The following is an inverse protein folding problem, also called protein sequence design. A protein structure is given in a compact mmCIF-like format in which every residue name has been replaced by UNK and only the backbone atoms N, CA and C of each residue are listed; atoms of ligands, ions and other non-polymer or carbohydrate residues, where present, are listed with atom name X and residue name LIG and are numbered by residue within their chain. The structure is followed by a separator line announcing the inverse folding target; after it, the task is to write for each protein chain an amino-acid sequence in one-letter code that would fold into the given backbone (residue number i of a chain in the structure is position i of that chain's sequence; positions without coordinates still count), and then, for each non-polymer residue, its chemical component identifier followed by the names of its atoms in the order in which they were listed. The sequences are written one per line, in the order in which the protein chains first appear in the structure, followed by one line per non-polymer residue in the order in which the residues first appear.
data_IF_316594917915
#
_entry.id   IF_316594917915
#
_cell.length_a   1.000
_cell.length_b   1.000
_cell.length_c   1.000
_cell.angle_alpha   90.00
_cell.angle_beta   90.00
_cell.angle_gamma   90.00
#
_symmetry.space_group_name_H-M   'P 1'
#
loop_
_entity.id
_entity.type
_entity.pdbx_description
1 polymer ?
#
# COMPACT_ATOMS: atom_id res chain seq x y z
N UNK A 1 24.04 -15.16 4.80
CA UNK A 1 23.02 -13.83 5.01
C UNK A 1 23.01 -12.60 4.68
N UNK A 2 24.24 -12.00 5.24
CA UNK A 2 24.30 -10.97 4.90
C UNK A 2 25.12 -10.62 3.67
N UNK A 3 25.22 -10.97 2.98
CA UNK A 3 25.97 -10.88 1.43
C UNK A 3 24.59 -11.02 0.40
N UNK A 4 23.41 -11.13 0.72
CA UNK A 4 22.42 -11.22 -0.13
C UNK A 4 21.69 -9.45 -0.17
N UNK A 5 21.76 -8.96 1.14
CA UNK A 5 21.40 -7.75 1.00
C UNK A 5 22.15 -6.51 0.00
N UNK A 6 23.44 -7.21 0.11
CA UNK A 6 24.10 -6.44 -0.98
C UNK A 6 23.68 -6.32 -2.49
N UNK A 7 22.57 -6.71 -2.96
CA UNK A 7 22.41 -6.70 -4.35
C UNK A 7 21.27 -6.08 -4.74
N UNK A 8 20.74 -5.52 -3.54
CA UNK A 8 19.40 -4.19 -4.26
C UNK A 8 20.17 -3.07 -4.77
N UNK A 9 21.35 -2.77 -3.93
CA UNK A 9 22.15 -1.58 -4.69
C UNK A 9 23.31 -1.99 -6.00
N UNK A 10 22.84 -2.87 -6.17
CA UNK A 10 24.15 -3.23 -7.53
C UNK A 10 23.25 -3.75 -8.98
N UNK A 11 21.64 -3.71 -8.94
CA UNK A 11 21.10 -4.15 -10.39
C UNK A 11 19.38 -2.93 -10.40
N UNK A 12 19.86 -1.67 -9.16
CA UNK A 12 19.54 -0.59 -9.21
C UNK A 12 20.54 0.48 -9.25
N UNK A 13 21.46 0.23 -10.54
CA UNK A 13 22.66 1.34 -10.96
C UNK A 13 22.11 2.90 -10.78
N UNK A 14 22.53 3.38 -10.04
CA UNK A 14 22.06 5.20 -9.88
C UNK A 14 22.58 5.58 -11.17
N UNK A 15 23.50 4.66 -12.35
CA UNK A 15 23.72 5.03 -13.57
C UNK A 15 23.34 4.53 -14.74
N UNK A 16 22.28 3.80 -14.68
CA UNK A 16 21.52 3.23 -15.77
C UNK A 16 20.23 3.98 -15.93
N UNK A 17 19.69 4.61 -17.36
CA UNK A 17 18.84 4.67 -17.66
C UNK A 17 17.90 4.29 -17.43
N UNK A 18 16.38 4.81 -16.90
CA UNK A 18 14.77 3.71 -16.68
C UNK A 18 14.47 3.23 -18.10
N UNK A 19 15.14 3.16 -19.11
CA UNK A 19 14.55 2.88 -20.56
C UNK A 19 15.57 1.58 -20.73
N UNK A 20 16.49 1.38 -20.28
CA UNK A 20 17.52 0.30 -20.61
C UNK A 20 16.78 -1.16 -20.61
N UNK A 21 16.88 -2.13 -21.48
CA UNK A 21 16.15 -3.17 -21.39
C UNK A 21 16.28 -4.40 -19.83
N UNK A 22 15.64 -4.30 -19.30
CA UNK A 22 16.08 -5.34 -17.90
C UNK A 22 15.82 -6.70 -18.78
N UNK A 23 16.99 -7.49 -18.70
CA UNK A 23 17.27 -9.04 -19.45
C UNK A 23 16.30 -10.15 -18.01
N UNK A 24 15.30 -10.70 -18.37
CA UNK A 24 14.41 -11.42 -16.82
C UNK A 24 15.21 -13.23 -16.74
N UNK A 25 15.54 -13.37 -15.45
CA UNK A 25 15.92 -14.67 -15.29
C UNK A 25 14.52 -15.04 -14.96
N UNK A 26 14.08 -15.96 -16.23
CA UNK A 26 12.62 -16.84 -15.66
C UNK A 26 12.34 -17.39 -14.25
N UNK A 27 13.58 -18.13 -13.97
CA UNK A 27 13.68 -18.65 -12.44
C UNK A 27 13.24 -17.62 -11.15
N UNK A 28 12.91 -16.50 -11.34
CA UNK A 28 12.63 -15.29 -10.10
C UNK A 28 11.69 -14.90 -10.47
N UNK A 29 10.72 -15.26 -11.26
CA UNK A 29 9.77 -14.55 -11.77
C UNK A 29 8.18 -15.48 -10.49
N UNK A 30 8.51 -16.31 -9.76
CA UNK A 30 8.48 -17.43 -8.77
C UNK A 30 7.05 -16.99 -7.97
N UNK A 31 7.95 -15.66 -7.27
CA UNK A 31 8.03 -15.34 -5.89
C UNK A 31 7.38 -14.04 -5.31
N UNK A 32 7.01 -13.33 -6.41
CA UNK A 32 7.14 -11.89 -6.24
C UNK A 32 5.68 -11.18 -6.30
N UNK A 33 4.61 -10.16 -5.92
CA UNK A 33 3.42 -10.16 -6.26
C UNK A 33 3.55 -9.09 -5.18
N UNK A 34 4.44 -7.52 -5.22
CA UNK A 34 4.33 -6.47 -4.75
C UNK A 34 3.50 -5.73 -5.37
N UNK A 35 3.18 -4.74 -3.95
CA UNK A 35 1.98 -3.69 -4.69
C UNK A 35 2.85 -2.54 -4.45
N UNK A 36 4.13 -2.23 -4.39
CA UNK A 36 5.12 -1.36 -4.37
C UNK A 36 6.38 -1.79 -4.61
N UNK A 37 7.04 -1.82 -5.76
CA UNK A 37 8.40 -2.15 -5.99
C UNK A 37 9.46 -3.28 -6.54
N UNK A 38 8.37 -4.27 -6.96
CA UNK A 38 9.10 -5.51 -7.68
C UNK A 38 9.82 -4.46 -8.50
N UNK A 39 10.20 -5.20 -9.88
CA UNK A 39 9.96 -4.78 -11.54
C UNK A 39 9.18 -3.03 -11.70
N UNK A 40 7.63 -3.39 -11.12
CA UNK A 40 6.68 -2.86 -11.49
C UNK A 40 5.92 -2.68 -10.34
N UNK A 41 4.93 -1.64 -10.31
CA UNK A 41 4.69 -1.12 -8.87
C UNK A 41 2.89 -1.75 -9.03
N UNK A 42 2.61 -2.78 -9.52
CA UNK A 42 1.55 -4.15 -9.41
C UNK A 42 2.04 -4.96 -10.17
N UNK A 43 3.06 -5.67 -9.25
CA UNK A 43 3.24 -7.15 -9.77
C UNK A 43 2.55 -8.23 -10.32
N UNK A 44 3.46 -9.25 -11.13
CA UNK A 44 2.46 -10.05 -12.06
C UNK A 44 2.26 -11.51 -11.19
N UNK A 45 1.06 -11.81 -11.49
CA UNK A 45 0.86 -13.13 -11.09
C UNK A 45 -0.14 -13.22 -9.48
N UNK A 46 -0.81 -12.52 -9.68
CA UNK A 46 -1.86 -12.53 -8.76
C UNK A 46 -3.27 -12.52 -8.84
N UNK A 47 -3.47 -12.88 -10.23
CA UNK A 47 -4.53 -14.09 -10.73
C UNK A 47 -6.12 -12.77 -10.33
N UNK A 48 -6.13 -11.37 -10.83
CA UNK A 48 -7.34 -10.53 -10.40
C UNK A 48 -8.39 -11.09 -11.09
N UNK A 49 -9.91 -10.80 -10.51
CA UNK A 49 -11.27 -11.14 -11.15
C UNK A 49 -11.90 -9.70 -10.88
N UNK A 50 -11.84 -9.12 -12.04
CA UNK A 50 -12.94 -7.93 -11.94
C UNK A 50 -13.87 -8.21 -12.28
N UNK A 51 -14.43 -9.62 -12.54
CA UNK A 51 -15.72 -10.06 -12.94
C UNK A 51 -16.38 -10.51 -12.01
N UNK A 52 -15.81 -10.79 -10.52
CA UNK A 52 -16.39 -11.29 -9.68
C UNK A 52 -17.58 -10.45 -9.33
N UNK A 53 -18.97 -11.14 -8.25
CA UNK A 53 -19.85 -10.51 -8.00
C UNK A 53 -19.81 -10.02 -6.97
N UNK A 54 -19.16 -9.74 -5.91
CA UNK A 54 -19.00 -9.22 -5.07
C UNK A 54 -17.98 -8.06 -4.93
N UNK A 55 -18.21 -6.81 -4.75
CA UNK A 55 -17.46 -5.62 -5.45
C UNK A 55 -16.46 -5.38 -4.34
N UNK A 56 -17.26 -6.06 -2.78
CA UNK A 56 -15.25 -6.10 -2.07
C UNK A 56 -13.99 -6.50 -2.86
N UNK A 57 -14.42 -7.72 -3.74
CA UNK A 57 -13.54 -8.58 -3.70
C UNK A 57 -13.22 -8.68 -5.73
N UNK A 58 -13.33 -7.74 -6.19
CA UNK A 58 -13.49 -7.06 -7.49
C UNK A 58 -12.08 -6.56 -7.79
N UNK A 59 -11.68 -5.73 -6.74
CA UNK A 59 -10.90 -5.06 -7.16
C UNK A 59 -9.33 -5.35 -6.94
N UNK A 60 -9.64 -6.63 -5.79
CA UNK A 60 -8.64 -7.50 -5.06
C UNK A 60 -7.35 -8.13 -6.41
N UNK A 61 -5.96 -7.70 -5.76
CA UNK A 61 -5.03 -7.62 -7.21
C UNK A 61 -4.76 -9.12 -6.68
N UNK A 62 -4.42 -9.94 -5.54
CA UNK A 62 -4.17 -11.26 -5.23
C UNK A 62 -5.30 -12.10 -4.66
N UNK A 63 -5.46 -13.32 -5.46
CA UNK A 63 -6.17 -14.32 -5.14
C UNK A 63 -5.79 -15.64 -4.76
N UNK A 64 -4.53 -15.48 -4.80
CA UNK A 64 -4.01 -17.11 -4.18
C UNK A 64 -3.82 -17.22 -2.99
N UNK A 65 -3.93 -18.38 -2.31
CA UNK A 65 -3.12 -18.43 -0.62
C UNK A 65 -1.23 -18.08 -0.79
N UNK A 66 -1.62 -17.25 0.50
CA UNK A 66 -0.11 -16.52 0.58
C UNK A 66 1.08 -17.75 0.56
N UNK A 67 2.47 -17.46 0.34
CA UNK A 67 3.58 -18.47 0.04
C UNK A 67 4.53 -17.87 0.79
N UNK A 68 5.29 -18.51 1.26
CA UNK A 68 6.91 -18.00 2.11
C UNK A 68 7.56 -17.37 0.85
N UNK A 69 8.24 -16.04 1.24
CA UNK A 69 8.82 -15.08 -0.14
C UNK A 69 8.14 -14.65 -0.81
N UNK A 70 6.57 -14.45 -0.87
CA UNK A 70 5.72 -13.26 -1.21
C UNK A 70 5.96 -12.00 -0.77
N UNK A 71 6.08 -11.14 -1.01
CA UNK A 71 5.95 -9.62 -0.25
C UNK A 71 4.57 -9.22 -0.81
N UNK A 72 3.69 -8.38 0.26
CA UNK A 72 2.50 -7.83 0.02
C UNK A 72 2.28 -6.78 0.34
N UNK A 73 1.88 -5.60 -0.25
CA UNK A 73 1.11 -4.61 0.70
C UNK A 73 -0.03 -5.45 1.85
N UNK A 74 -0.01 -4.23 2.98
CA UNK A 74 -1.53 -4.42 4.36
C UNK A 74 -1.48 -3.15 3.84
N UNK A 75 -2.78 -2.56 3.12
CA UNK A 75 -3.32 -1.38 3.09
C UNK A 75 -4.63 -1.06 2.94
N UNK A 76 -4.68 -1.23 4.95
CA UNK A 76 -6.35 -1.02 4.93
C UNK A 76 -6.50 1.35 4.86
N UNK A 77 -7.88 1.09 4.71
CA UNK A 77 -7.89 3.01 4.30
C UNK A 77 -9.50 3.08 3.80
N UNK A 78 -9.92 3.68 4.90
CA UNK A 78 -10.84 4.79 5.05
C UNK A 78 -11.57 5.87 4.27
N UNK A 79 -11.95 6.18 3.63
CA UNK A 79 -12.23 7.15 2.72
C UNK A 79 -13.87 7.80 2.83
N UNK A 80 -14.08 9.00 3.10
CA UNK A 80 -15.39 9.95 3.13
C UNK A 80 -15.52 10.05 1.40
N UNK A 81 -15.87 9.48 0.19
CA UNK A 81 -16.14 10.11 -1.05
C UNK A 81 -17.38 10.15 -1.12
N UNK A 82 -17.91 11.66 -1.42
CA UNK A 82 -18.93 12.41 -1.57
C UNK A 82 -19.86 11.34 -2.46
N UNK A 83 -19.15 11.33 -3.31
CA UNK A 83 -20.17 10.52 -4.43
C UNK A 83 -20.19 8.92 -4.52
N UNK A 84 -19.15 8.44 -3.75
CA UNK A 84 -19.78 6.57 -3.67
C UNK A 84 -20.58 6.78 -2.19
N UNK A 85 -20.90 7.55 -1.16
CA UNK A 85 -21.29 7.77 0.06
C UNK A 85 -23.03 8.14 -0.66
N UNK A 86 -22.80 8.86 -1.09
CA UNK A 86 -24.42 9.00 -2.07
C UNK A 86 -24.78 8.17 -2.60
N UNK A 87 -24.20 7.79 -3.59
CA UNK A 87 -24.79 6.68 -4.52
C UNK A 87 -25.04 5.38 -3.90
N UNK A 88 -24.28 5.15 -2.77
CA UNK A 88 -24.67 3.71 -1.92
C UNK A 88 -25.50 4.24 -0.69
N UNK A 89 -26.22 5.40 -0.38
CA UNK A 89 -26.99 5.27 0.48
C UNK A 89 -28.38 5.44 -0.26
N UNK A 90 -28.05 5.84 -1.65
CA UNK A 90 -29.31 6.35 -2.42
C UNK A 90 -30.09 5.19 -2.55
N UNK A 91 -29.00 3.96 -2.69
CA UNK A 91 -28.89 2.24 -3.27
C UNK A 91 -29.44 1.61 -2.30
N UNK A 92 -29.77 1.67 -0.99
CA UNK A 92 -29.24 1.46 0.44
C UNK A 92 -29.87 2.21 1.14
N UNK A 93 -31.23 2.71 1.38
CA UNK A 93 -31.47 3.73 2.22
C UNK A 93 -31.93 3.06 3.71
N UNK A 94 -31.95 2.05 3.93
CA UNK A 94 -32.03 1.31 4.87
C UNK A 94 -30.54 1.43 5.96
N UNK A 95 -29.96 1.81 5.27
CA UNK A 95 -28.20 2.00 5.64
C UNK A 95 -28.09 2.87 6.59
N UNK A 96 -28.87 3.63 6.25
CA UNK A 96 -29.09 5.45 7.81
C UNK A 96 -29.62 4.75 8.97
N UNK A 97 -29.67 3.62 9.44
CA UNK A 97 -29.74 3.19 10.84
C UNK A 97 -29.11 3.09 11.58
N UNK A 98 -27.70 2.92 10.20
CA UNK A 98 -26.42 2.92 11.11
C UNK A 98 -25.09 3.76 10.78
N UNK A 99 -25.80 5.16 10.53
CA UNK A 99 -25.00 6.17 9.57
C UNK A 99 -25.59 7.70 10.10
N UNK A 100 -24.81 7.96 11.11
CA UNK A 100 -24.98 9.18 11.80
C UNK A 100 -24.23 10.11 10.58
N UNK A 101 -25.47 10.99 9.85
CA UNK A 101 -24.89 11.61 8.83
C UNK A 101 -24.40 13.06 9.44
N UNK A 102 -24.87 13.55 10.82
CA UNK A 102 -23.90 14.84 11.48
C UNK A 102 -23.01 14.31 11.84
N UNK A 103 -22.62 13.46 12.55
CA UNK A 103 -20.76 12.88 12.67
C UNK A 103 -20.08 12.68 11.39
N UNK A 104 -20.24 12.50 10.38
CA UNK A 104 -20.11 11.62 9.15
C UNK A 104 -19.87 12.81 8.47
N UNK A 105 -20.54 14.23 8.08
CA UNK A 105 -20.18 15.70 7.35
C UNK A 105 -19.31 16.24 8.04
N UNK A 106 -18.88 16.08 9.35
CA UNK A 106 -18.13 16.53 10.48
C UNK A 106 -16.61 16.23 9.87
N UNK A 107 -16.29 14.80 9.87
CA UNK A 107 -15.59 14.24 8.98
C UNK A 107 -14.88 13.99 7.76
N UNK A 108 -15.75 14.91 7.04
CA UNK A 108 -15.63 14.99 5.09
C UNK A 108 -14.45 15.22 4.76
N UNK A 109 -13.92 16.28 5.24
CA UNK A 109 -13.08 17.58 5.00
C UNK A 109 -11.91 16.40 5.16
N UNK A 110 -11.63 15.57 6.34
CA UNK A 110 -10.27 14.73 5.92
C UNK A 110 -10.17 13.97 4.86
N UNK A 111 -11.24 13.51 4.14
CA UNK A 111 -10.66 12.97 2.66
C UNK A 111 -11.09 11.53 3.26
N UNK A 112 -9.71 11.35 3.68
CA UNK A 112 -9.53 9.66 4.00
C UNK A 112 -8.28 9.54 4.38
N UNK A 113 -8.16 8.00 4.73
CA UNK A 113 -6.37 7.43 5.49
C UNK A 113 -6.22 6.55 5.11
N UNK A 114 -4.99 5.94 4.61
CA UNK A 114 -4.57 4.42 4.61
C UNK A 114 -3.52 4.75 5.20
N UNK A 115 -3.17 3.50 5.86
CA UNK A 115 -1.91 2.95 6.45
C UNK A 115 -1.32 1.62 5.63
N UNK A 116 -0.12 1.55 5.13
CA UNK A 116 -0.01 0.83 4.46
C UNK A 116 2.02 0.04 4.85
N UNK A 117 1.54 -1.15 4.37
CA UNK A 117 2.70 -1.69 5.32
C UNK A 117 3.78 -3.02 4.08
N UNK A 118 4.49 -3.01 3.84
CA UNK A 118 5.03 -3.96 2.77
C UNK A 118 5.55 -5.07 3.95
N UNK A 119 4.94 -6.18 3.37
CA UNK A 119 5.24 -7.49 4.43
C UNK A 119 5.95 -8.68 3.87
N UNK A 120 6.70 -9.38 3.84
CA UNK A 120 7.65 -10.65 3.38
C UNK A 120 7.07 -11.67 4.15
N UNK A 121 6.11 -12.09 3.25
CA UNK A 121 5.29 -13.42 4.22
C UNK A 121 6.68 -14.77 4.13
N UNK A 122 6.74 -14.89 5.35
CA UNK A 122 8.04 -16.01 6.00
C UNK A 122 6.76 -17.40 5.63
N UNK A 123 7.72 -18.65 6.32
CA UNK A 123 7.36 -19.99 6.40
C UNK A 123 6.26 -19.91 7.56
N UNK A 124 6.62 -19.24 8.96
CA UNK A 124 5.84 -19.10 9.98
C UNK A 124 4.89 -18.03 10.44
N UNK A 125 4.74 -17.05 9.42
CA UNK A 125 4.22 -15.89 9.90
C UNK A 125 4.98 -14.47 9.14
N UNK A 126 5.10 -13.61 9.10
CA UNK A 126 5.80 -12.34 8.26
C UNK A 126 7.05 -11.52 8.79
N UNK A 127 7.26 -10.72 8.20
CA UNK A 127 8.33 -9.70 8.48
C UNK A 127 7.74 -8.29 7.93
N UNK A 128 7.26 -7.26 8.49
CA UNK A 128 7.03 -5.63 8.42
C UNK A 128 8.19 -5.56 7.67
N UNK A 129 8.48 -4.93 6.54
CA UNK A 129 9.58 -4.06 5.79
C UNK A 129 9.50 -2.87 5.93
N UNK A 130 7.93 -2.23 6.40
CA UNK A 130 8.17 -0.85 6.68
C UNK A 130 8.70 -0.61 7.89
N UNK A 131 9.75 0.48 7.78
CA UNK A 131 10.28 1.11 8.78
C UNK A 131 9.62 2.55 9.64
N UNK A 132 8.65 2.76 9.26
CA UNK A 132 7.78 4.16 9.26
C UNK A 132 6.58 3.91 10.83
N UNK A 133 6.66 4.71 11.32
CA UNK A 133 5.13 4.58 12.60
C UNK A 133 4.20 4.72 12.35
N UNK A 134 2.87 3.65 12.71
CA UNK A 134 1.63 4.42 12.36
C UNK A 134 1.08 4.84 13.87
N UNK A 135 2.07 5.11 14.67
CA UNK A 135 1.64 5.61 16.00
C UNK A 135 1.23 7.54 15.64
N UNK A 136 0.07 7.68 15.90
CA UNK A 136 -0.58 9.31 16.18
C UNK A 136 0.23 10.13 16.63
N UNK A 137 0.71 9.60 17.76
CA UNK A 137 1.57 10.74 18.97
C UNK A 137 3.14 11.08 18.52
N UNK A 138 3.84 9.59 17.56
CA UNK A 138 5.10 9.32 17.54
C UNK A 138 5.18 10.30 15.72
N UNK A 139 4.24 10.39 15.30
CA UNK A 139 3.66 11.10 13.92
C UNK A 139 3.54 12.48 14.10
N UNK A 140 2.36 12.93 15.20
CA UNK A 140 2.76 14.30 15.79
C UNK A 140 4.01 14.77 16.03
N UNK A 141 4.69 14.11 17.20
CA UNK A 141 6.15 14.39 17.02
C UNK A 141 6.97 14.73 16.25
N UNK A 142 7.02 13.66 15.31
CA UNK A 142 7.83 13.67 13.74
C UNK A 142 7.79 15.21 13.13
N UNK A 143 6.53 15.30 12.88
CA UNK A 143 5.37 16.63 12.04
C UNK A 143 5.82 17.82 13.10
N UNK A 144 5.69 17.84 14.27
CA UNK A 144 6.17 18.91 15.38
C UNK A 144 7.46 19.43 14.53
N UNK A 145 8.27 18.65 15.22
CA UNK A 145 9.39 18.78 14.91
C UNK A 145 10.35 18.99 13.31
N UNK A 146 9.75 18.09 12.63
CA UNK A 146 9.79 18.82 11.49
C UNK A 146 9.88 20.32 11.04
N UNK A 147 8.42 20.84 11.31
CA UNK A 147 8.22 22.15 11.08
C UNK A 147 8.58 23.21 12.36
N UNK A 148 9.37 22.60 13.00
CA UNK A 148 10.32 23.66 13.94
C UNK A 148 11.75 24.11 13.28
N UNK A 149 12.17 22.96 12.30
CA UNK A 149 13.24 23.13 11.90
C UNK A 149 13.62 24.04 10.40
N UNK A 150 11.96 24.58 10.15
CA UNK A 150 11.97 25.88 8.92
C UNK A 150 11.66 25.07 8.31
N UNK A 151 11.49 25.58 6.86
CA UNK A 151 10.51 24.78 5.33
C UNK A 151 11.78 24.72 4.68
N UNK A 152 13.21 25.53 4.89
CA UNK A 152 14.62 24.41 4.03
C UNK A 152 15.23 23.33 4.37
N UNK A 153 14.38 22.74 5.78
CA UNK A 153 14.93 21.03 6.53
C UNK A 153 13.95 20.01 6.12
N UNK A 154 12.91 20.56 4.86
CA UNK A 154 11.94 19.49 4.61
C UNK A 154 12.49 18.74 3.22
N UNK A 155 13.70 17.85 3.52
CA UNK A 155 13.86 17.01 2.55
C UNK A 155 12.76 15.93 2.15
N UNK A 156 12.56 15.34 1.07
CA UNK A 156 11.93 14.64 0.64
C UNK A 156 13.58 13.73 0.11
N UNK A 157 13.49 12.34 0.98
CA UNK A 157 14.48 11.98 0.80
C UNK A 157 14.28 10.62 -0.03
N UNK A 158 14.46 10.74 -1.22
CA UNK A 158 14.23 10.01 -2.31
C UNK A 158 14.58 8.70 -2.72
#
# INVERSE_FOLDING_TARGET
MKSRLKRLEKFGSSNQHPAAPRSREKSMTRFIIFDVNGLDTHDVGGEPNYSDPDPFLSYLRLRKPLAAGMVITNEPGIYFNDFLIKNFLEKHPERLEVVDVTVMEKYKYIGGVRIEDDVLVTKDGYENLTGITSDPDEIEQIVSNGIAKGRSHFHNIA
#
